data_IF_411553141105
#
_entry.id   IF_411553141105
#
_cell.length_a   1.000
_cell.length_b   1.000
_cell.length_c   1.000
_cell.angle_alpha   90.00
_cell.angle_beta   90.00
_cell.angle_gamma   90.00
#
_symmetry.space_group_name_H-M   'P 1'
#
loop_
_entity.id
_entity.type
_entity.pdbx_description
1 polymer ?
#
# COMPACT_ATOMS: atom_id res chain seq x y z
N UNK A 1 3.10 -8.55 -13.58
CA UNK A 1 4.31 -8.20 -12.40
C UNK A 1 5.50 -8.08 -13.18
N UNK A 2 5.89 -7.90 -14.08
CA UNK A 2 6.99 -7.81 -15.36
C UNK A 2 7.33 -6.29 -15.00
N UNK A 3 6.46 -5.53 -15.05
CA UNK A 3 7.34 -4.12 -15.06
C UNK A 3 7.84 -4.02 -12.67
N UNK A 4 7.18 -4.53 -12.21
CA UNK A 4 8.09 -4.33 -11.39
C UNK A 4 9.29 -5.53 -10.55
N UNK A 5 9.42 -6.51 -11.80
CA UNK A 5 11.18 -7.21 -12.07
C UNK A 5 12.08 -5.99 -12.62
N UNK A 6 11.45 -5.47 -14.11
CA UNK A 6 12.00 -4.63 -14.43
C UNK A 6 12.51 -3.69 -13.41
N UNK A 7 11.89 -2.59 -13.05
CA UNK A 7 11.98 -1.67 -11.75
C UNK A 7 13.52 -2.27 -10.86
N UNK A 8 12.98 -3.37 -10.28
CA UNK A 8 13.85 -3.91 -9.54
C UNK A 8 15.29 -4.43 -10.11
N UNK A 9 15.51 -4.84 -11.35
CA UNK A 9 16.17 -4.95 -11.90
C UNK A 9 17.27 -3.85 -12.32
N UNK A 10 16.66 -2.51 -12.61
CA UNK A 10 16.60 -1.24 -12.77
C UNK A 10 17.95 -1.04 -11.58
N UNK A 11 16.87 -1.06 -10.40
CA UNK A 11 17.75 -0.18 -9.42
C UNK A 11 19.24 -1.01 -9.12
N UNK A 12 18.78 -2.48 -9.01
CA UNK A 12 20.37 -3.69 -8.64
C UNK A 12 21.68 -2.87 -10.01
N UNK A 13 20.80 -2.53 -11.21
CA UNK A 13 22.19 -2.25 -11.48
C UNK A 13 22.49 -0.58 -12.01
N UNK A 14 21.36 0.22 -11.73
CA UNK A 14 22.14 1.53 -11.91
C UNK A 14 21.65 2.56 -10.73
N UNK A 15 21.51 1.49 -9.56
CA UNK A 15 21.30 2.49 -8.13
C UNK A 15 22.18 2.77 -7.46
N UNK A 16 22.30 4.35 -7.28
CA UNK A 16 23.61 4.82 -6.47
C UNK A 16 23.69 4.21 -4.98
N UNK A 17 24.83 4.08 -4.42
CA UNK A 17 24.98 3.48 -3.53
C UNK A 17 24.81 4.64 -2.28
N UNK A 18 23.74 4.67 -1.15
CA UNK A 18 23.67 5.56 -0.32
C UNK A 18 23.97 4.95 1.05
N UNK A 19 23.66 5.77 2.41
CA UNK A 19 23.59 5.07 3.49
C UNK A 19 22.07 5.33 3.66
N UNK A 20 21.90 5.16 5.04
CA UNK A 20 20.47 4.81 5.37
C UNK A 20 20.20 5.15 7.08
N UNK A 21 19.14 5.61 7.27
CA UNK A 21 19.34 5.34 8.91
C UNK A 21 19.37 4.53 9.81
N UNK A 22 18.78 3.44 9.08
CA UNK A 22 19.50 1.67 9.77
C UNK A 22 20.66 1.57 9.84
N UNK A 23 21.43 2.11 9.16
CA UNK A 23 23.25 1.96 8.64
C UNK A 23 23.49 0.45 8.01
N UNK A 24 22.56 -0.16 7.16
CA UNK A 24 22.33 -0.97 6.48
C UNK A 24 23.11 -0.47 5.35
N UNK A 25 22.66 0.12 4.77
CA UNK A 25 23.23 0.76 3.00
C UNK A 25 22.32 0.36 2.00
N UNK A 26 22.12 1.11 1.11
CA UNK A 26 20.41 0.95 -0.31
C UNK A 26 21.55 1.15 -1.65
N UNK A 27 21.31 0.18 -2.46
CA UNK A 27 20.89 0.73 -3.95
C UNK A 27 19.84 1.72 -3.88
N UNK A 28 19.78 2.82 -4.83
CA UNK A 28 18.90 3.64 -4.69
C UNK A 28 18.15 4.80 -6.19
N UNK A 29 17.35 4.25 -6.60
CA UNK A 29 17.42 5.42 -8.01
C UNK A 29 16.09 6.27 -7.33
N UNK A 30 15.55 7.78 -8.37
CA UNK A 30 14.85 8.66 -7.61
C UNK A 30 13.95 8.56 -8.90
N UNK A 31 13.02 8.65 -8.66
CA UNK A 31 11.66 8.60 -9.64
C UNK A 31 11.26 7.57 -10.31
N UNK A 32 10.34 6.88 -10.27
CA UNK A 32 9.85 5.43 -11.11
C UNK A 32 8.30 5.64 -10.95
N UNK A 33 7.99 4.81 -11.95
CA UNK A 33 6.48 4.74 -11.97
C UNK A 33 5.81 3.38 -12.43
N UNK A 34 5.28 2.57 -11.57
CA UNK A 34 4.37 1.18 -12.28
C UNK A 34 2.70 1.35 -12.09
N UNK A 35 2.36 0.68 -13.50
CA UNK A 35 1.24 0.92 -13.61
C UNK A 35 0.83 -0.48 -13.82
N UNK A 36 -0.49 -0.67 -13.02
CA UNK A 36 -0.81 -1.78 -13.21
C UNK A 36 -2.46 -2.07 -13.47
N UNK A 37 -3.00 -2.49 -15.11
CA UNK A 37 -4.64 -2.93 -15.29
C UNK A 37 -5.57 -3.44 -14.15
N UNK A 38 -6.09 -3.49 -13.53
CA UNK A 38 -7.00 -4.13 -12.17
C UNK A 38 -7.81 -4.50 -12.88
N UNK A 39 -8.33 -4.94 -14.19
CA UNK A 39 -9.16 -5.77 -14.78
C UNK A 39 -8.18 -7.57 -15.58
N UNK A 40 -6.87 -6.79 -15.56
CA UNK A 40 -5.91 -8.14 -15.79
C UNK A 40 -5.69 -9.20 -14.81
N UNK A 41 -6.04 -8.76 -13.53
CA UNK A 41 -5.83 -9.45 -12.10
C UNK A 41 -5.50 -8.95 -10.98
N UNK A 42 -5.32 -9.59 -10.04
CA UNK A 42 -5.25 -8.64 -8.82
C UNK A 42 -3.60 -8.81 -9.01
N UNK A 43 -2.93 -7.77 -8.23
CA UNK A 43 -1.39 -7.47 -8.54
C UNK A 43 -0.70 -8.35 -7.73
N UNK A 44 -1.19 -9.32 -6.77
CA UNK A 44 -0.24 -9.90 -5.92
C UNK A 44 0.98 -10.75 -6.70
N UNK A 45 2.03 -10.27 -6.42
CA UNK A 45 3.43 -11.09 -6.60
C UNK A 45 2.95 -12.52 -6.80
N UNK A 46 3.84 -13.02 -7.87
CA UNK A 46 4.03 -14.69 -7.88
C UNK A 46 5.09 -15.48 -7.90
N UNK A 47 6.52 -14.16 -8.33
CA UNK A 47 7.81 -14.44 -8.04
C UNK A 47 7.81 -15.00 -6.61
N UNK A 48 7.39 -14.41 -5.31
CA UNK A 48 7.52 -15.17 -4.28
C UNK A 48 6.05 -14.97 -3.74
N UNK A 49 5.90 -15.82 -2.86
CA UNK A 49 4.51 -15.42 -1.90
C UNK A 49 4.60 -14.23 -0.66
N UNK A 50 3.72 -13.96 -1.41
CA UNK A 50 3.58 -12.73 -0.01
C UNK A 50 2.08 -12.87 0.84
N UNK A 51 2.12 -12.62 1.95
CA UNK A 51 1.26 -12.71 3.19
C UNK A 51 0.06 -11.91 2.93
N UNK A 52 -0.92 -11.81 2.11
CA UNK A 52 -2.01 -11.24 2.05
C UNK A 52 -3.00 -11.19 3.41
N UNK A 53 -2.74 -12.15 4.39
CA UNK A 53 -3.79 -11.74 5.72
C UNK A 53 -3.01 -10.36 6.43
N UNK A 54 -1.73 -9.79 6.78
CA UNK A 54 -0.88 -9.13 6.72
C UNK A 54 -1.48 -8.17 5.83
N UNK A 55 -1.66 -7.83 4.86
CA UNK A 55 -2.00 -6.81 3.88
C UNK A 55 -3.50 -6.40 4.05
N UNK A 56 -4.35 -7.44 4.35
CA UNK A 56 -6.03 -6.76 4.11
C UNK A 56 -5.86 -6.68 5.71
N UNK A 57 -5.55 -7.01 6.63
CA UNK A 57 -5.76 -6.41 8.04
C UNK A 57 -4.95 -5.16 8.59
N UNK A 58 -3.96 -4.93 7.78
CA UNK A 58 -3.94 -3.81 7.72
C UNK A 58 -4.19 -2.79 7.26
N UNK A 59 -4.74 -2.99 6.17
CA UNK A 59 -5.48 -1.44 5.11
C UNK A 59 -6.85 -2.05 6.08
N UNK A 60 -7.63 -2.57 6.61
CA UNK A 60 -8.52 -2.71 7.40
C UNK A 60 -8.66 -1.98 8.62
N UNK A 61 -7.34 -1.69 9.23
CA UNK A 61 -6.65 -1.20 10.48
C UNK A 61 -6.75 0.31 9.72
N UNK A 62 -5.68 1.02 8.96
CA UNK A 62 -5.83 2.04 8.55
C UNK A 62 -7.79 2.85 8.21
N UNK A 63 -8.06 2.12 7.56
CA UNK A 63 -9.59 2.62 6.98
C UNK A 63 -10.74 2.74 8.77
N UNK A 64 -10.18 1.87 10.06
CA UNK A 64 -10.96 2.12 11.01
C UNK A 64 -9.96 3.66 11.44
N UNK A 65 -9.19 3.76 11.61
CA UNK A 65 -8.65 4.87 11.32
C UNK A 65 -7.77 4.85 13.36
N UNK A 66 -7.57 3.80 13.44
CA UNK A 66 -6.62 3.00 14.57
C UNK A 66 -5.17 3.21 13.94
N UNK A 67 -5.02 3.52 15.24
CA UNK A 67 -3.33 3.65 15.20
C UNK A 67 -2.37 2.59 16.07
N UNK A 68 -3.13 2.19 17.11
CA UNK A 68 -3.06 0.44 18.01
C UNK A 68 -2.45 -0.57 17.41
N UNK A 69 -1.81 -1.37 17.55
CA UNK A 69 -1.67 -2.36 16.70
C UNK A 69 -1.78 -3.52 17.32
N UNK A 70 -2.96 -3.36 18.66
CA UNK A 70 -3.67 -4.24 19.41
C UNK A 70 -4.45 -5.49 18.21
N UNK A 71 -5.46 -4.72 17.37
CA UNK A 71 -6.00 -5.51 16.37
C UNK A 71 -5.44 -6.03 15.51
N UNK A 72 -3.86 -5.22 14.67
CA UNK A 72 -3.01 -6.71 14.14
C UNK A 72 -2.33 -7.49 14.58
N UNK A 73 -2.13 -7.07 15.95
CA UNK A 73 -1.67 -8.92 16.88
C UNK A 73 -2.91 -9.56 17.02
N UNK A 74 -4.19 -8.96 17.46
CA UNK A 74 -5.24 -10.26 17.90
C UNK A 74 -5.35 -10.65 16.71
N UNK A 75 -5.36 -10.40 15.64
CA UNK A 75 -5.36 -11.46 14.18
C UNK A 75 -4.14 -11.73 13.75
N UNK A 76 -3.05 -11.74 14.76
CA UNK A 76 -1.90 -12.37 14.03
C UNK A 76 -0.87 -11.60 13.24
N UNK A 77 -1.27 -10.24 12.80
CA UNK A 77 -0.29 -9.34 12.26
C UNK A 77 0.80 -9.41 12.91
N UNK A 78 2.04 -9.19 13.14
CA UNK A 78 2.77 -8.18 13.31
C UNK A 78 3.67 -7.05 12.76
N UNK A 79 3.32 -6.59 11.35
CA UNK A 79 4.27 -6.00 10.77
C UNK A 79 4.60 -4.85 10.84
N UNK A 80 4.00 -4.35 12.38
CA UNK A 80 4.03 -3.12 12.96
C UNK A 80 4.40 -3.18 14.56
N UNK A 81 5.12 -4.09 15.04
CA UNK A 81 5.16 -4.34 16.55
C UNK A 81 6.69 -4.16 16.66
N UNK A 82 7.78 -3.97 15.63
CA UNK A 82 8.85 -3.15 16.25
C UNK A 82 9.11 -1.46 16.40
N UNK A 83 8.03 -1.21 15.87
CA UNK A 83 7.71 0.72 15.69
C UNK A 83 6.81 0.64 16.95
N UNK A 84 6.35 0.20 17.15
CA UNK A 84 5.35 0.11 18.60
C UNK A 84 5.67 0.77 19.89
N UNK A 85 5.16 1.62 20.63
CA UNK A 85 5.36 1.54 22.12
C UNK A 85 5.12 0.76 22.74
N UNK A 86 5.16 0.49 24.38
CA UNK A 86 5.00 -0.52 25.05
C UNK A 86 3.71 -0.98 24.95
N UNK A 87 2.79 0.48 24.95
CA UNK A 87 1.22 0.32 24.88
C UNK A 87 0.64 -0.25 23.84
N UNK A 88 1.54 -0.30 22.86
CA UNK A 88 0.81 -0.64 21.38
C UNK A 88 1.13 0.22 20.23
N UNK A 89 0.81 1.34 20.54
CA UNK A 89 0.55 3.14 19.73
C UNK A 89 1.54 3.63 19.09
N UNK A 90 1.12 3.80 18.15
CA UNK A 90 2.30 4.37 16.37
C UNK A 90 2.04 5.19 16.48
N UNK A 91 1.49 6.24 17.75
CA UNK A 91 1.39 8.13 17.04
C UNK A 91 0.35 8.32 16.29
N UNK A 92 -0.02 9.50 15.80
CA UNK A 92 -0.78 10.04 14.31
C UNK A 92 -0.79 9.36 12.79
N UNK A 93 -0.60 7.82 12.76
CA UNK A 93 -0.21 7.55 11.71
C UNK A 93 -1.21 7.13 10.67
N UNK A 94 -1.12 6.95 9.61
CA UNK A 94 -2.00 6.65 8.49
C UNK A 94 -3.34 6.60 8.30
N UNK A 95 -3.91 5.84 9.14
CA UNK A 95 -5.27 5.51 9.90
C UNK A 95 -6.13 6.93 10.24
N UNK A 96 -5.26 7.48 11.03
CA UNK A 96 -5.56 8.76 11.92
C UNK A 96 -5.69 9.49 10.89
N UNK A 97 -4.68 10.25 9.81
CA UNK A 97 -4.49 11.29 9.17
C UNK A 97 -5.63 11.13 8.10
N UNK A 98 -6.04 9.91 7.48
CA UNK A 98 -6.95 9.48 6.58
C UNK A 98 -8.87 9.46 7.43
N UNK A 99 -9.00 9.39 8.49
CA UNK A 99 -10.02 9.64 9.23
C UNK A 99 -10.22 10.62 9.91
N UNK A 100 -9.21 11.13 10.37
CA UNK A 100 -9.60 12.15 11.58
C UNK A 100 -8.15 13.23 11.73
N UNK A 101 -7.72 13.99 10.40
CA UNK A 101 -6.92 14.95 10.02
C UNK A 101 -7.55 16.31 10.93
N UNK A 102 -6.62 16.40 11.91
CA UNK A 102 -6.27 17.80 13.06
C UNK A 102 -6.59 19.10 11.90
N UNK A 103 -7.69 19.97 12.40
CA UNK A 103 -8.13 21.15 11.49
C UNK A 103 -7.67 22.42 12.73
N UNK A 104 -7.09 23.73 12.48
CA UNK A 104 -6.58 24.68 13.31
C UNK A 104 -8.08 25.15 13.84
N UNK A 105 -9.08 24.65 13.79
CA UNK A 105 -10.45 24.91 14.09
C UNK A 105 -10.57 23.92 15.32
N UNK A 106 -10.24 22.82 15.60
CA UNK A 106 -10.35 21.85 16.34
C UNK A 106 -11.24 21.22 15.48
N UNK A 107 -11.59 21.26 14.46
CA UNK A 107 -13.00 20.04 13.50
C UNK A 107 -11.60 18.95 13.35
N UNK A 108 -11.96 17.41 13.10
CA UNK A 108 -11.43 16.43 12.51
C UNK A 108 -12.23 16.13 11.24
N UNK A 109 -11.15 16.10 10.52
CA UNK A 109 -11.35 15.95 8.72
C UNK A 109 -11.33 14.55 8.43
N UNK A 110 -12.63 13.89 8.25
CA UNK A 110 -12.10 12.12 7.56
C UNK A 110 -12.08 12.57 5.82
N UNK A 111 -11.03 12.14 5.47
CA UNK A 111 -10.66 12.48 4.19
C UNK A 111 -11.45 11.48 3.28
N UNK A 112 -11.40 10.55 3.72
CA UNK A 112 -12.34 8.86 3.37
C UNK A 112 -13.25 9.14 2.48
N UNK A 113 -14.05 9.91 3.76
CA UNK A 113 -15.25 10.16 3.74
C UNK A 113 -15.47 10.75 2.90
N UNK A 114 -14.67 12.11 2.60
CA UNK A 114 -15.22 13.06 1.97
C UNK A 114 -14.69 13.06 0.12
N UNK A 115 -13.90 12.02 0.14
CA UNK A 115 -13.62 11.34 -1.14
C UNK A 115 -14.78 10.83 -1.98
N UNK A 116 -15.79 9.42 -0.64
CA UNK A 116 -16.53 8.69 -0.81
C UNK A 116 -17.67 9.47 -1.64
N UNK A 117 -17.81 10.47 -0.71
CA UNK A 117 -19.05 11.67 -1.13
C UNK A 117 -18.62 11.69 -2.43
N UNK A 118 -17.39 13.01 -2.89
CA UNK A 118 -17.19 13.06 -4.33
C UNK A 118 -17.34 12.31 -5.50
N UNK A 119 -16.91 11.24 -5.16
CA UNK A 119 -16.73 9.92 -6.00
C UNK A 119 -18.41 9.81 -6.69
N UNK A 120 -19.13 9.54 -5.59
CA UNK A 120 -20.95 10.12 -6.03
C UNK A 120 -21.57 10.88 -6.43
N UNK A 121 -20.91 12.12 -6.12
CA UNK A 121 -21.73 13.25 -6.32
C UNK A 121 -20.57 14.22 -7.77
N UNK A 122 -19.42 13.98 -7.63
CA UNK A 122 -19.18 14.52 -8.66
C UNK A 122 -17.66 14.48 -9.29
N UNK A 123 -17.96 12.61 -10.02
CA UNK A 123 -16.39 11.67 -10.36
C UNK A 123 -15.52 12.16 -11.17
N UNK A 124 -15.81 13.37 -12.03
CA UNK A 124 -14.65 14.30 -12.90
C UNK A 124 -14.00 15.16 -11.72
N UNK A 125 -14.05 15.39 -10.39
CA UNK A 125 -13.56 16.34 -9.45
C UNK A 125 -11.65 15.74 -9.22
N UNK A 126 -10.81 16.92 -9.98
CA UNK A 126 -9.39 16.80 -9.48
C UNK A 126 -9.01 16.34 -7.89
N UNK A 127 -9.83 16.58 -7.23
CA UNK A 127 -9.81 16.94 -5.55
C UNK A 127 -9.84 15.88 -4.72
N UNK A 128 -9.87 14.74 -5.35
CA UNK A 128 -9.96 13.42 -4.32
C UNK A 128 -9.13 12.73 -4.03
N UNK A 129 -8.35 13.57 -3.08
CA UNK A 129 -7.00 12.89 -2.43
C UNK A 129 -6.81 13.21 -1.15
N UNK A 130 -6.16 11.66 -0.58
CA UNK A 130 -5.84 11.80 0.66
C UNK A 130 -4.59 11.30 0.61
N UNK A 131 -4.39 12.67 2.26
CA UNK A 131 -2.64 12.65 2.54
C UNK A 131 -2.35 12.50 3.81
N UNK A 132 -1.36 11.36 4.10
CA UNK A 132 -1.00 10.85 5.00
C UNK A 132 0.15 11.73 6.14
N UNK A 133 0.83 12.65 4.69
CA UNK A 133 1.76 13.62 5.08
C UNK A 133 1.03 14.74 5.63
N UNK A 134 0.81 15.09 7.09
CA UNK A 134 0.68 16.11 7.88
C UNK A 134 2.11 16.60 8.64
N UNK A 135 2.72 17.42 7.84
CA UNK A 135 3.88 18.17 8.35
C UNK A 135 4.14 19.18 9.78
N UNK A 136 2.85 18.90 10.60
CA UNK A 136 2.30 18.92 11.92
C UNK A 136 2.54 17.88 12.91
N UNK A 137 2.66 16.74 12.28
CA UNK A 137 2.35 15.58 13.38
C UNK A 137 3.67 14.47 12.87
N UNK A 138 4.30 14.41 12.02
CA UNK A 138 5.32 13.99 11.63
C UNK A 138 6.06 13.37 13.25
N UNK A 139 6.76 14.20 13.65
CA UNK A 139 7.67 14.14 14.64
C UNK A 139 7.03 13.27 16.03
N UNK A 140 5.72 13.16 15.83
CA UNK A 140 5.13 12.13 17.06
C UNK A 140 4.94 10.83 16.24
N UNK A 141 4.86 10.48 14.96
CA UNK A 141 4.56 9.42 14.22
C UNK A 141 6.03 8.13 14.56
N UNK A 142 5.65 6.90 15.06
CA UNK A 142 6.61 6.23 14.97
C UNK A 142 7.32 5.56 13.94
N UNK A 143 6.64 5.76 13.26
CA UNK A 143 7.53 5.76 11.56
C UNK A 143 6.57 7.00 10.62
N UNK A 144 7.54 7.91 9.99
CA UNK A 144 7.03 8.92 8.97
C UNK A 144 5.83 8.11 7.76
N UNK A 145 5.12 8.76 7.15
CA UNK A 145 4.56 7.74 6.33
C UNK A 145 5.52 7.49 4.87
N UNK A 146 5.57 6.13 4.72
CA UNK A 146 6.28 6.37 3.34
C UNK A 146 5.11 6.41 2.19
N UNK A 147 4.02 5.45 2.21
CA UNK A 147 3.63 6.24 0.99
C UNK A 147 2.33 7.19 1.84
N UNK A 148 2.74 8.61 1.10
CA UNK A 148 2.56 9.88 1.47
C UNK A 148 0.95 10.30 1.05
N UNK A 149 0.60 10.01 -0.12
CA UNK A 149 -0.55 10.32 -0.43
C UNK A 149 -1.02 9.79 -1.64
N UNK A 150 -2.39 9.50 -1.89
CA UNK A 150 -2.83 8.67 -3.30
C UNK A 150 -4.34 9.75 -3.78
N UNK A 151 -4.64 9.69 -4.91
CA UNK A 151 -5.08 10.48 -5.81
C UNK A 151 -6.36 9.47 -6.73
N UNK A 152 -7.73 9.45 -6.35
CA UNK A 152 -8.57 8.84 -7.19
C UNK A 152 -8.92 9.23 -8.73
N UNK A 153 -8.96 9.18 -9.67
CA UNK A 153 -9.37 9.50 -11.09
C UNK A 153 -10.49 8.43 -11.52
N UNK A 154 -11.51 8.87 -11.98
CA UNK A 154 -12.80 8.55 -12.57
C UNK A 154 -12.95 9.07 -14.23
N UNK A 155 -12.85 8.02 -15.31
CA UNK A 155 -12.90 8.13 -16.73
C UNK A 155 -13.62 6.72 -16.90
N UNK A 156 -14.23 7.16 -18.11
CA UNK A 156 -15.52 6.07 -18.54
C UNK A 156 -16.17 5.11 -17.20
N UNK A 157 -16.82 5.52 -16.54
CA UNK A 157 -16.82 4.90 -15.34
C UNK A 157 -15.89 4.07 -14.22
N UNK A 158 -15.07 3.94 -14.82
CA UNK A 158 -13.36 3.02 -14.13
C UNK A 158 -12.77 3.76 -13.29
N UNK A 159 -12.50 3.81 -12.24
CA UNK A 159 -12.08 4.08 -10.69
C UNK A 159 -10.57 3.34 -10.92
N UNK A 160 -9.76 4.95 -11.47
CA UNK A 160 -7.98 4.35 -11.14
C UNK A 160 -7.58 5.25 -9.53
N UNK A 161 -6.60 4.32 -8.82
CA UNK A 161 -5.59 4.99 -8.23
C UNK A 161 -4.28 5.33 -8.32
N UNK A 162 -4.03 6.90 -7.92
CA UNK A 162 -2.49 6.88 -7.81
C UNK A 162 -1.48 6.60 -6.44
N UNK A 163 -0.83 6.40 -6.45
CA UNK A 163 -0.09 6.51 -5.15
C UNK A 163 1.23 7.16 -5.84
N UNK A 164 1.57 8.13 -4.46
CA UNK A 164 2.92 8.34 -4.40
C UNK A 164 3.53 8.10 -3.09
N UNK A 165 4.54 7.21 -3.30
CA UNK A 165 5.30 6.54 -2.25
C UNK A 165 6.70 7.23 -2.49
N UNK A 166 7.18 8.56 -1.00
CA UNK A 166 8.55 8.89 -1.39
C UNK A 166 9.78 7.76 -0.64
N UNK A 167 9.33 6.48 -0.18
CA UNK A 167 10.42 6.07 0.46
C UNK A 167 10.27 4.53 -0.07
N UNK A 168 10.99 3.57 -0.72
CA UNK A 168 10.28 2.64 -1.53
C UNK A 168 11.27 1.27 -1.07
N UNK A 169 10.99 0.85 0.17
CA UNK A 169 12.33 -0.82 -0.12
C UNK A 169 11.24 -1.64 -1.35
N UNK A 170 12.06 -1.48 -2.66
CA UNK A 170 11.64 -2.85 -3.61
C UNK A 170 11.25 -4.19 -3.35
N UNK A 171 12.16 -4.46 -2.29
CA UNK A 171 12.00 -6.05 -2.37
C UNK A 171 10.56 -6.14 -1.14
N UNK A 172 10.90 -5.81 0.30
CA UNK A 172 9.93 -6.00 1.31
C UNK A 172 8.43 -4.89 1.18
N UNK A 173 9.06 -3.65 0.83
CA UNK A 173 7.63 -3.35 1.14
C UNK A 173 7.27 -2.97 -0.16
N UNK A 174 7.45 -2.65 -0.91
CA UNK A 174 6.76 -2.29 -2.29
C UNK A 174 5.75 -3.67 -2.92
N UNK A 175 5.58 -4.71 -2.88
CA UNK A 175 5.09 -5.59 -2.60
C UNK A 175 3.49 -5.36 -2.15
N UNK A 176 3.81 -5.25 -1.07
CA UNK A 176 2.60 -4.90 0.05
C UNK A 176 1.84 -3.78 -0.20
N UNK A 177 2.23 -2.43 -0.68
CA UNK A 177 1.79 -1.47 -0.83
C UNK A 177 1.40 -1.99 -2.05
N UNK A 178 1.46 -1.98 -3.06
CA UNK A 178 1.22 -2.59 -4.61
C UNK A 178 -0.19 -3.26 -4.42
N UNK A 179 -0.36 -4.34 -3.35
CA UNK A 179 -1.78 -5.02 -3.33
C UNK A 179 -2.72 -4.51 -2.18
N UNK A 180 -2.18 -3.39 -1.18
CA UNK A 180 -2.94 -2.98 -0.76
C UNK A 180 -3.89 -1.93 -1.22
N UNK A 181 -2.92 -0.68 -2.27
CA UNK A 181 -3.45 -0.14 -2.78
C UNK A 181 -4.47 -0.44 -3.90
N UNK A 182 -4.09 -1.06 -4.68
CA UNK A 182 -5.26 -2.51 -5.70
C UNK A 182 -6.43 -2.72 -4.99
N UNK A 183 -5.88 -3.38 -3.54
CA UNK A 183 -7.70 -3.68 -3.05
C UNK A 183 -8.14 -2.69 -2.44
N UNK A 184 -7.76 -0.98 -1.58
CA UNK A 184 -8.33 -0.52 -1.32
C UNK A 184 -9.26 0.28 -2.85
N UNK A 185 -8.32 0.15 -3.96
CA UNK A 185 -9.38 0.87 -5.47
C UNK A 185 -10.63 0.01 -5.72
N UNK A 186 -10.05 -1.39 -5.21
CA UNK A 186 -11.27 -2.62 -5.53
C UNK A 186 -12.15 -2.19 -4.83
N UNK A 187 -12.02 -1.79 -3.48
CA UNK A 187 -12.94 -1.65 -2.63
C UNK A 187 -13.60 -0.41 -2.53
N UNK A 188 -13.08 0.46 -3.10
CA UNK A 188 -14.08 1.88 -3.51
C UNK A 188 -14.62 1.57 -4.71
N UNK A 189 -14.26 0.99 -5.59
CA UNK A 189 -14.99 0.76 -6.54
C UNK A 189 -16.29 -0.03 -6.64
N UNK A 190 -16.00 -0.85 -5.52
CA UNK A 190 -17.68 -1.58 -5.14
C UNK A 190 -18.47 -0.63 -4.60
N UNK A 191 -18.06 0.31 -3.16
CA UNK A 191 -19.09 0.81 -3.04
C UNK A 191 -19.42 1.88 -3.41
N UNK A 192 -18.61 2.38 -4.45
CA UNK A 192 -19.38 3.79 -5.21
C UNK A 192 -19.92 3.56 -6.67
N UNK A 193 -20.19 2.06 -6.69
CA UNK A 193 -20.50 1.27 -8.49
C UNK A 193 -19.66 1.72 -9.53
N UNK A 194 -18.65 1.69 -9.54
CA UNK A 194 -17.68 2.21 -10.62
C UNK A 194 -16.79 0.64 -11.02
N UNK A 195 -16.86 0.67 -12.28
CA UNK A 195 -15.38 -0.26 -12.60
C UNK A 195 -14.54 -0.44 -12.81
N UNK A 196 -13.52 -1.32 -12.47
CA UNK A 196 -12.34 -1.42 -12.25
C UNK A 196 -11.25 -0.25 -13.24
N UNK A 197 -10.40 0.79 -12.83
CA UNK A 197 -9.93 1.10 -14.10
C UNK A 197 -8.03 0.79 -13.50
N UNK A 198 -7.42 1.54 -13.38
CA UNK A 198 -5.74 1.51 -13.14
C UNK A 198 -5.31 1.54 -12.12
N UNK A 199 -3.82 0.65 -11.11
CA UNK A 199 -3.35 1.18 -10.31
C UNK A 199 -2.01 2.17 -10.54
N UNK A 200 -1.93 3.34 -10.02
CA UNK A 200 -0.58 3.49 -10.63
C UNK A 200 0.23 3.77 -9.67
N UNK A 201 1.92 3.10 -9.34
CA UNK A 201 2.35 3.72 -8.03
C UNK A 201 3.63 4.33 -8.59
N UNK A 202 3.50 5.72 -8.14
CA UNK A 202 4.50 6.45 -8.53
C UNK A 202 5.32 6.47 -7.36
N UNK A 203 6.85 6.39 -7.13
CA UNK A 203 8.13 6.67 -6.17
C UNK A 203 8.76 7.71 -6.41
N UNK A 204 9.30 8.53 -5.14
CA UNK A 204 10.59 8.87 -5.05
C UNK A 204 11.65 8.02 -4.86
N UNK A 205 12.43 8.00 -3.86
CA UNK A 205 13.38 7.27 -2.76
C UNK A 205 13.07 5.32 -3.30
N UNK A 206 13.53 5.16 -4.53
CA UNK A 206 13.68 3.80 -5.05
C UNK A 206 14.24 2.71 -4.70
N UNK A 207 14.67 1.29 -3.53
CA UNK A 207 16.03 1.44 -2.93
C UNK A 207 15.70 0.16 -3.05
N UNK A 208 17.09 -0.62 -2.95
CA UNK A 208 16.97 -2.28 -2.57
C UNK A 208 18.10 -2.04 -1.06
N UNK A 209 17.70 -2.45 -0.22
CA UNK A 209 19.10 -2.69 0.89
C UNK A 209 19.72 -3.85 0.71
N UNK A 210 21.20 -3.54 0.87
CA UNK A 210 22.32 -4.23 0.45
C UNK A 210 22.20 -5.56 1.12
N UNK A 211 21.44 -5.47 2.49
CA UNK A 211 21.68 -7.25 2.40
C UNK A 211 20.25 -8.17 1.95
N UNK A 212 19.85 -7.52 0.91
CA UNK A 212 18.64 -8.07 0.28
C UNK A 212 19.32 -8.39 -1.08
N UNK A 213 20.15 -7.96 -1.74
CA UNK A 213 20.56 -8.49 -3.07
C UNK A 213 20.81 -9.73 -3.35
N UNK A 214 20.87 -10.94 -3.09
CA UNK A 214 21.12 -12.17 -3.25
C UNK A 214 19.60 -12.24 -3.55
N UNK A 215 18.66 -12.20 -2.47
CA UNK A 215 17.10 -12.07 -2.67
C UNK A 215 16.55 -11.86 -3.64
N UNK A 216 17.36 -10.41 -3.68
CA UNK A 216 16.84 -9.72 -5.36
C UNK A 216 16.65 -10.31 -6.81
N UNK A 217 17.90 -10.90 -6.53
CA UNK A 217 18.97 -11.87 -7.82
C UNK A 217 18.26 -13.05 -7.44
N UNK A 218 17.74 -13.93 -6.69
CA UNK A 218 16.84 -15.47 -6.68
C UNK A 218 15.26 -14.77 -7.17
N UNK A 219 14.93 -13.61 -6.88
CA UNK A 219 13.45 -13.25 -6.82
C UNK A 219 13.34 -12.88 -8.77
N UNK A 220 14.62 -12.39 -9.10
CA UNK A 220 14.53 -12.09 -10.62
C UNK A 220 14.71 -13.48 -11.84
N UNK A 221 15.24 -14.22 -11.18
CA UNK A 221 15.86 -15.77 -11.68
C UNK A 221 14.35 -16.75 -12.05
N UNK A 222 13.38 -16.01 -11.34
CA UNK A 222 11.77 -16.70 -11.44
C UNK A 222 10.56 -16.01 -12.22
N UNK A 223 10.32 -17.10 -13.06
CA UNK A 223 9.48 -16.58 -14.49
C UNK A 223 8.06 -15.70 -13.11
N UNK A 224 7.79 -14.74 -13.70
CA UNK A 224 6.00 -14.61 -12.70
C UNK A 224 5.22 -15.47 -13.71
N UNK A 225 4.09 -15.84 -13.08
CA UNK A 225 2.73 -16.78 -13.00
C UNK A 225 1.74 -15.69 -13.15
N UNK A 226 0.77 -16.06 -13.82
CA UNK A 226 -0.81 -15.68 -13.82
C UNK A 226 -1.12 -14.88 -12.50
N UNK A 227 -1.68 -13.84 -12.89
CA UNK A 227 -2.09 -12.90 -11.61
C UNK A 227 -2.97 -13.77 -11.19
N UNK A 228 -3.35 -14.02 -9.64
CA UNK A 228 -4.73 -14.45 -9.01
C UNK A 228 -6.30 -13.58 -9.13
N UNK A 229 -6.76 -13.59 -8.81
CA UNK A 229 -8.27 -13.00 -8.91
C UNK A 229 -8.91 -12.78 -7.57
N UNK A 230 -9.32 -11.56 -7.02
CA UNK A 230 -9.58 -10.83 -5.55
C UNK A 230 -11.31 -10.98 -6.13
N UNK A 231 -11.91 -11.76 -5.13
CA UNK A 231 -13.68 -11.55 -4.81
C UNK A 231 -13.48 -10.85 -3.76
N UNK A 232 -14.10 -9.85 -3.91
CA UNK A 232 -15.19 -8.98 -2.76
C UNK A 232 -16.45 -9.64 -2.64
N UNK A 233 -16.70 -9.22 -1.74
CA UNK A 233 -18.60 -9.77 -1.04
C UNK A 233 -19.45 -9.03 -1.21
N UNK A 234 -19.63 -9.02 -2.42
CA UNK A 234 -20.86 -8.26 -3.29
C UNK A 234 -21.95 -7.60 -1.87
N UNK A 235 -22.55 -7.97 -0.95
CA UNK A 235 -23.44 -8.09 -0.32
C UNK A 235 -23.24 -6.45 0.48
N UNK A 236 -21.31 -6.10 0.73
CA UNK A 236 -20.97 -5.05 1.47
C UNK A 236 -21.33 -3.55 0.55
N UNK A 237 -22.03 -2.83 0.83
CA UNK A 237 -22.40 -1.57 0.74
C UNK A 237 -21.50 -0.28 1.21
N UNK A 238 -20.69 -0.11 2.26
CA UNK A 238 -19.78 0.56 3.28
C UNK A 238 -18.52 0.24 2.99
N UNK A 239 -17.74 0.93 2.57
CA UNK A 239 -16.41 0.65 3.09
C UNK A 239 -15.51 0.44 4.54
N UNK A 240 -16.11 0.89 5.42
CA UNK A 240 -15.92 0.67 6.61
C UNK A 240 -16.51 -0.35 6.95
N UNK A 241 -17.68 -1.30 6.54
CA UNK A 241 -18.29 -2.47 6.88
C UNK A 241 -17.24 -3.95 6.73
N UNK A 242 -16.89 -3.57 5.61
CA UNK A 242 -15.46 -4.76 5.14
C UNK A 242 -14.57 -5.41 6.24
N UNK A 243 -14.71 -6.55 6.68
CA UNK A 243 -14.40 -7.69 7.21
C UNK A 243 -13.14 -8.58 6.62
N UNK A 244 -12.22 -9.32 7.33
CA UNK A 244 -11.33 -9.95 6.56
C UNK A 244 -11.70 -11.25 5.70
N UNK A 245 -13.42 -11.66 6.17
CA UNK A 245 -14.04 -12.38 5.55
C UNK A 245 -14.99 -12.29 4.58
N UNK A 246 -14.67 -11.12 4.23
CA UNK A 246 -15.11 -10.40 2.69
C UNK A 246 -14.44 -10.27 1.38
N UNK A 247 -13.06 -11.28 1.98
CA UNK A 247 -11.81 -11.18 0.41
C UNK A 247 -11.65 -12.52 0.45
N UNK A 248 -11.77 -12.63 -0.52
CA UNK A 248 -11.34 -14.20 -1.26
C UNK A 248 -10.52 -14.43 -2.68
N UNK A 249 -9.34 -14.65 -2.12
CA UNK A 249 -8.13 -15.09 -3.21
C UNK A 249 -8.56 -16.17 -3.82
N UNK A 250 -8.66 -16.02 -5.28
CA UNK A 250 -8.38 -17.33 -6.29
C UNK A 250 -7.04 -17.52 -7.22
N UNK A 251 -6.61 -18.76 -7.21
CA UNK A 251 -6.00 -19.30 -8.31
C UNK A 251 -4.78 -18.42 -8.32
N UNK A 252 -4.35 -18.13 -6.94
CA UNK A 252 -3.01 -17.50 -6.36
C UNK A 252 -2.26 -18.90 -6.51
N UNK A 253 -0.89 -18.99 -6.89
CA UNK A 253 -0.46 -20.04 -7.15
C UNK A 253 1.24 -19.15 -7.41
N UNK A 254 1.97 -18.81 -6.22
CA UNK A 254 3.40 -18.19 -6.53
C UNK A 254 4.45 -19.29 -6.34
N UNK A 255 5.65 -18.73 -6.55
CA UNK A 255 6.79 -19.44 -6.37
C UNK A 255 6.96 -19.19 -4.60
N UNK A 256 7.61 -19.90 -4.07
CA UNK A 256 8.31 -20.18 -2.36
C UNK A 256 8.31 -19.05 -1.39
N UNK A 257 8.56 -18.29 -0.57
CA UNK A 257 8.86 -17.07 -0.06
C UNK A 257 10.11 -17.14 0.39
N UNK A 258 10.63 -15.88 -0.19
CA UNK A 258 12.16 -15.30 0.02
C UNK A 258 11.85 -14.87 0.85
N UNK A 259 12.62 -14.88 2.39
CA UNK A 259 13.08 -14.67 3.06
C UNK A 259 14.44 -13.44 3.38
N UNK A 260 13.93 -12.34 4.18
CA UNK A 260 14.85 -11.68 3.94
C UNK A 260 14.30 -10.67 5.46
N UNK A 261 16.02 -9.69 6.52
CA UNK A 261 15.73 -9.52 7.04
C UNK A 261 15.25 -8.18 6.87
N UNK A 262 14.20 -7.66 8.15
CA UNK A 262 13.71 -6.42 8.02
C UNK A 262 14.94 -5.27 8.15
N UNK A 263 14.91 -3.98 7.87
CA UNK A 263 15.88 -3.12 8.20
C UNK A 263 14.99 -2.30 9.25
N UNK A 264 15.39 -2.05 10.06
CA UNK A 264 14.54 -0.73 11.76
C UNK A 264 15.46 -0.29 11.79
#
# INVERSE_FOLDING_TARGET
MRSYLDLMQHVLEHGTRKSDRTGTGTLSVFGAQLRFDLNAGFPLLTTKKVHLKSIVHELLWFLKGETNVRYLTDNGVSIWNEWASTDGDLGPVYGYQWRSWPAPDGRHIDQMSQVLEQLRQNPDSRRMIVSAWNVADLERMALMPCHAFFQFYVADGRLSCQLYQRSADIFLGVPFNIASYALLTMMVARVCNLQLGDFVHTFGDTHLYLNHLEQAREQLAREPRKLPLMQLNAEVKDLYAFKYEDFTLEAYDPHPPIRAPVAV
#
